data_IF_806878196065
#
_entry.id   IF_806878196065
#
_cell.length_a   1.000
_cell.length_b   1.000
_cell.length_c   1.000
_cell.angle_alpha   90.00
_cell.angle_beta   90.00
_cell.angle_gamma   90.00
#
_symmetry.space_group_name_H-M   'P 1'
#
loop_
_entity.id
_entity.type
_entity.pdbx_description
1 polymer ?
#
# COMPACT_ATOMS: atom_id res chain seq x y z
N UNK A 1 8.22 -0.11 71.55
CA UNK A 1 6.56 -0.85 72.07
C UNK A 1 5.63 0.30 72.48
N UNK A 2 4.37 -0.29 72.54
CA UNK A 2 3.78 -0.84 71.87
C UNK A 2 2.38 -0.41 70.95
N UNK A 3 1.65 -0.76 69.96
CA UNK A 3 1.41 -1.99 69.93
C UNK A 3 0.39 -2.16 68.17
N UNK A 4 0.76 -2.93 67.64
CA UNK A 4 -0.54 -3.05 66.24
C UNK A 4 -1.69 -3.98 66.70
N UNK A 5 -2.75 -3.35 66.13
CA UNK A 5 -3.46 -4.92 65.67
C UNK A 5 -3.77 -5.24 64.62
N UNK A 6 -3.59 -6.58 64.30
CA UNK A 6 -4.39 -7.50 62.57
C UNK A 6 -5.89 -7.49 62.90
N UNK A 7 -5.94 -7.42 61.32
CA UNK A 7 -6.61 -8.48 60.58
C UNK A 7 -6.54 -8.98 59.65
N UNK A 8 -6.24 -10.33 58.78
CA UNK A 8 -6.70 -11.33 58.16
C UNK A 8 -7.05 -10.61 56.63
N UNK A 9 -6.09 -10.80 55.81
CA UNK A 9 -5.76 -12.15 55.17
C UNK A 9 -7.06 -12.87 54.68
N UNK A 10 -7.52 -12.86 53.47
CA UNK A 10 -8.08 -13.62 52.91
C UNK A 10 -7.37 -13.72 51.32
N UNK A 11 -6.38 -14.83 50.93
CA UNK A 11 -6.08 -15.37 49.76
C UNK A 11 -7.42 -15.27 49.34
N UNK A 12 -7.05 -15.31 47.71
CA UNK A 12 -8.15 -15.97 47.10
C UNK A 12 -7.12 -15.68 45.51
N UNK A 13 -6.70 -16.62 45.65
CA UNK A 13 -5.95 -16.69 44.16
C UNK A 13 -5.99 -17.45 43.04
N UNK A 14 -7.29 -16.44 41.95
CA UNK A 14 -7.81 -16.95 41.34
C UNK A 14 -7.05 -17.40 39.74
N UNK A 15 -6.09 -17.93 39.48
CA UNK A 15 -5.40 -18.03 38.30
C UNK A 15 -6.19 -18.73 37.37
N UNK A 16 -6.14 -17.37 36.14
CA UNK A 16 -6.88 -17.92 34.90
C UNK A 16 -6.45 -17.71 34.16
N UNK A 17 -5.37 -18.90 33.19
CA UNK A 17 -4.78 -18.83 32.03
C UNK A 17 -5.84 -19.29 30.92
N UNK A 18 -6.26 -18.36 30.23
CA UNK A 18 -7.28 -18.97 28.90
C UNK A 18 -6.25 -19.09 27.82
N UNK A 19 -5.48 -20.05 27.56
CA UNK A 19 -4.71 -20.63 26.38
C UNK A 19 -4.81 -22.11 26.50
N UNK A 20 -6.52 -22.35 26.01
CA UNK A 20 -6.43 -23.79 25.81
C UNK A 20 -6.49 -24.02 24.59
N UNK A 21 -6.25 -25.10 24.23
CA UNK A 21 -5.60 -26.08 23.04
C UNK A 21 -6.35 -26.04 21.81
N UNK A 22 -5.57 -25.62 20.59
CA UNK A 22 -5.83 -26.20 19.23
C UNK A 22 -6.24 -27.64 19.34
N UNK A 23 -6.43 -28.77 19.81
CA UNK A 23 -6.93 -29.59 19.31
C UNK A 23 -6.66 -29.83 17.93
N UNK A 24 -5.85 -30.96 17.62
CA UNK A 24 -6.21 -31.24 16.22
C UNK A 24 -6.22 -33.03 15.74
N UNK A 25 -7.85 -33.00 16.58
CA UNK A 25 -8.37 -34.20 15.90
C UNK A 25 -9.54 -34.45 14.74
N UNK A 26 -9.42 -35.09 13.44
CA UNK A 26 -9.96 -36.33 13.36
C UNK A 26 -9.57 -36.21 12.09
N UNK A 27 -8.49 -37.07 11.34
CA UNK A 27 -8.48 -37.92 10.31
C UNK A 27 -9.25 -38.70 9.71
N UNK A 28 -10.39 -38.92 9.69
CA UNK A 28 -11.52 -39.76 9.14
C UNK A 28 -11.51 -39.51 7.78
N UNK A 29 -11.53 -41.16 6.93
CA UNK A 29 -12.03 -41.15 5.56
C UNK A 29 -13.09 -40.15 4.92
N UNK A 30 -12.71 -39.47 4.64
CA UNK A 30 -13.55 -38.54 3.11
C UNK A 30 -13.94 -39.58 2.11
N UNK A 31 -15.21 -39.53 2.36
CA UNK A 31 -16.15 -40.58 1.24
C UNK A 31 -15.80 -39.47 0.13
N UNK A 32 -15.14 -40.30 -0.98
CA UNK A 32 -15.42 -39.15 -2.37
C UNK A 32 -16.78 -38.80 -3.13
N UNK A 33 -17.42 -37.83 -2.87
CA UNK A 33 -18.87 -37.68 -3.16
C UNK A 33 -18.40 -37.33 -5.16
N UNK A 34 -19.45 -38.17 -5.54
CA UNK A 34 -19.20 -38.44 -6.58
C UNK A 34 -19.13 -37.37 -7.69
N UNK A 35 -18.47 -37.64 -8.85
CA UNK A 35 -17.85 -36.23 -9.63
C UNK A 35 -18.89 -35.65 -10.37
N UNK A 36 -19.67 -34.58 -9.77
CA UNK A 36 -20.78 -33.86 -10.04
C UNK A 36 -19.52 -32.77 -11.22
N UNK A 37 -19.98 -32.62 -12.73
CA UNK A 37 -19.53 -32.02 -13.83
C UNK A 37 -18.74 -30.85 -13.43
N UNK A 38 -17.90 -30.17 -12.70
CA UNK A 38 -17.64 -28.86 -12.16
C UNK A 38 -17.05 -28.72 -13.57
N UNK A 39 -18.13 -27.84 -14.50
CA UNK A 39 -17.96 -26.89 -15.09
C UNK A 39 -16.88 -26.02 -15.19
N UNK A 40 -16.28 -26.15 -15.43
CA UNK A 40 -14.64 -25.69 -15.29
C UNK A 40 -15.06 -23.91 -15.22
N UNK A 41 -15.02 -22.53 -14.75
CA UNK A 41 -15.25 -21.70 -15.62
C UNK A 41 -14.25 -21.09 -16.77
N UNK A 42 -14.43 -20.64 -17.72
CA UNK A 42 -14.10 -20.57 -19.35
C UNK A 42 -12.58 -19.73 -18.80
N UNK A 43 -11.16 -20.34 -18.41
CA UNK A 43 -10.58 -19.23 -18.56
C UNK A 43 -10.11 -17.65 -19.60
N UNK A 44 -10.45 -16.77 -19.16
CA UNK A 44 -10.51 -15.43 -20.05
C UNK A 44 -9.20 -15.61 -20.88
N UNK A 45 -8.95 -15.69 -21.24
CA UNK A 45 -7.59 -15.59 -22.47
C UNK A 45 -7.19 -14.41 -21.88
N UNK A 46 -5.71 -13.59 -21.77
CA UNK A 46 -5.94 -12.69 -22.00
C UNK A 46 -5.34 -11.56 -23.09
N UNK A 47 -6.19 -10.80 -23.52
CA UNK A 47 -6.38 -9.99 -24.62
C UNK A 47 -4.68 -9.82 -25.02
N UNK A 48 -3.85 -10.20 -26.20
CA UNK A 48 -3.14 -9.25 -26.09
C UNK A 48 -3.34 -8.42 -27.58
N UNK A 49 -3.66 -7.29 -26.83
CA UNK A 49 -3.62 -6.10 -27.79
C UNK A 49 -2.89 -5.30 -27.62
N UNK A 50 -2.59 -3.65 -28.53
CA UNK A 50 -1.82 -2.77 -28.25
C UNK A 50 -2.29 -2.32 -26.63
N UNK A 51 -0.77 -1.66 -26.08
CA UNK A 51 -1.24 -1.54 -24.94
C UNK A 51 -1.76 -0.28 -25.22
N UNK A 52 -2.73 0.45 -24.04
CA UNK A 52 -3.13 1.70 -23.79
C UNK A 52 -2.17 2.77 -24.10
N UNK A 53 -2.14 3.79 -24.71
CA UNK A 53 -1.08 5.27 -24.76
C UNK A 53 -1.51 6.09 -23.63
N UNK A 54 -0.77 6.03 -22.13
CA UNK A 54 -1.16 6.81 -20.99
C UNK A 54 -1.34 7.56 -21.21
N UNK A 55 -2.80 8.08 -21.05
CA UNK A 55 -3.23 9.69 -20.57
C UNK A 55 -2.08 10.59 -19.55
N UNK A 56 -2.66 11.80 -19.86
CA UNK A 56 -1.66 12.32 -18.98
C UNK A 56 -2.69 13.22 -18.72
N UNK A 57 -2.94 13.32 -17.11
CA UNK A 57 -3.78 13.68 -16.05
C UNK A 57 -3.47 14.88 -15.89
N UNK A 58 -3.47 15.80 -16.87
CA UNK A 58 -3.09 17.40 -16.71
C UNK A 58 -4.21 18.04 -15.67
N UNK A 59 -3.80 18.63 -14.55
CA UNK A 59 -4.17 19.19 -13.43
C UNK A 59 -3.36 20.50 -13.10
N UNK A 60 -4.66 21.68 -12.67
CA UNK A 60 -3.72 23.26 -12.21
C UNK A 60 -3.11 22.41 -10.85
N UNK A 61 -1.54 23.50 -10.66
CA UNK A 61 -1.18 23.16 -9.80
C UNK A 61 0.25 21.80 -9.61
N UNK A 62 0.02 21.03 -10.79
CA UNK A 62 0.80 20.10 -11.06
C UNK A 62 1.54 20.05 -12.33
N UNK A 63 2.11 21.61 -12.61
CA UNK A 63 2.75 22.13 -13.80
C UNK A 63 4.24 21.79 -12.94
N UNK A 64 4.85 21.42 -13.61
CA UNK A 64 6.55 20.62 -14.12
C UNK A 64 6.86 19.22 -13.15
N UNK A 65 5.74 19.00 -12.73
CA UNK A 65 5.33 17.11 -12.04
C UNK A 65 4.87 16.59 -13.62
N UNK A 66 3.83 16.69 -13.82
CA UNK A 66 3.61 15.83 -14.97
C UNK A 66 3.95 16.34 -16.36
N UNK A 67 4.61 14.87 -16.49
CA UNK A 67 5.62 15.29 -17.95
C UNK A 67 7.02 14.97 -18.05
N UNK A 68 7.36 15.00 -16.60
CA UNK A 68 8.77 15.13 -15.70
C UNK A 68 9.34 13.63 -15.53
N UNK A 69 10.71 13.57 -16.13
CA UNK A 69 11.36 12.16 -15.31
C UNK A 69 11.65 12.25 -14.03
N UNK A 70 12.71 11.27 -13.74
CA UNK A 70 12.98 10.89 -12.58
C UNK A 70 13.77 11.76 -12.01
N UNK A 71 14.71 12.15 -12.84
CA UNK A 71 16.04 13.23 -12.46
C UNK A 71 15.29 14.82 -12.54
N UNK A 72 14.28 14.76 -13.21
CA UNK A 72 13.63 16.48 -13.16
C UNK A 72 12.85 16.64 -11.59
N UNK A 73 12.07 15.15 -11.15
CA UNK A 73 11.76 14.57 -10.16
C UNK A 73 12.33 14.80 -9.09
N UNK A 74 13.69 13.88 -9.01
CA UNK A 74 14.45 14.12 -7.84
C UNK A 74 15.09 15.92 -7.44
N UNK A 75 15.47 16.53 -8.59
CA UNK A 75 15.27 18.03 -8.53
C UNK A 75 14.65 18.76 -7.68
N UNK A 76 13.68 18.50 -8.02
CA UNK A 76 11.97 19.25 -7.43
C UNK A 76 12.06 18.81 -5.80
N UNK A 77 12.14 17.25 -5.35
CA UNK A 77 11.68 16.57 -4.17
C UNK A 77 12.75 15.81 -3.24
N UNK A 78 13.57 15.69 -3.84
CA UNK A 78 15.03 15.32 -3.47
C UNK A 78 14.69 13.39 -3.74
N UNK A 79 15.69 12.63 -2.84
CA UNK A 79 16.16 11.20 -3.18
C UNK A 79 14.29 10.39 -3.13
N UNK A 80 13.36 9.97 -3.84
CA UNK A 80 12.45 9.38 -3.48
C UNK A 80 12.76 8.37 -2.68
N UNK A 81 11.50 8.13 -1.60
CA UNK A 81 11.44 7.26 -0.44
C UNK A 81 11.28 5.33 -1.36
N UNK A 82 10.25 5.67 -1.82
CA UNK A 82 10.48 4.10 -2.45
C UNK A 82 10.82 4.45 -4.37
N UNK A 83 11.46 3.59 -5.24
CA UNK A 83 11.47 3.97 -6.49
C UNK A 83 11.65 2.74 -7.14
N UNK A 84 10.35 2.00 -7.57
CA UNK A 84 10.33 0.49 -7.56
C UNK A 84 9.44 0.41 -9.14
N UNK A 85 9.56 -0.15 -10.19
CA UNK A 85 8.91 -0.80 -10.88
C UNK A 85 7.93 -1.87 -10.88
N UNK A 86 6.53 -1.69 -12.04
CA UNK A 86 5.75 -1.88 -11.60
C UNK A 86 5.16 -2.78 -13.56
N UNK A 87 5.92 -3.50 -13.63
CA UNK A 87 5.81 -4.37 -15.28
C UNK A 87 6.55 -2.84 -16.11
N UNK A 88 5.97 -1.98 -16.89
CA UNK A 88 6.81 -1.12 -18.14
C UNK A 88 6.16 0.08 -16.98
N UNK A 89 5.58 0.47 -15.97
CA UNK A 89 5.61 1.27 -14.83
C UNK A 89 6.60 1.84 -14.01
N UNK A 90 7.26 2.68 -13.92
CA UNK A 90 8.17 3.39 -12.60
C UNK A 90 7.54 4.47 -11.66
N UNK A 91 7.21 3.81 -10.39
CA UNK A 91 6.41 4.34 -9.16
C UNK A 91 7.67 4.90 -8.51
N UNK A 92 7.19 6.14 -7.97
CA UNK A 92 8.39 7.21 -7.29
C UNK A 92 7.56 7.58 -5.64
N UNK A 93 7.77 7.38 -4.53
CA UNK A 93 7.11 7.76 -3.66
C UNK A 93 8.04 9.15 -2.79
N UNK A 94 7.44 10.31 -3.19
CA UNK A 94 8.34 11.13 -1.42
C UNK A 94 7.14 11.15 -0.59
N UNK A 95 7.70 12.08 0.62
CA UNK A 95 7.00 12.01 1.84
C UNK A 95 7.83 13.05 2.99
N UNK A 96 6.89 13.71 3.60
CA UNK A 96 6.93 14.75 4.43
C UNK A 96 5.93 15.20 5.47
N UNK A 97 6.02 16.07 6.16
CA UNK A 97 5.01 16.24 7.60
C UNK A 97 3.96 16.26 7.01
N UNK A 98 3.52 16.66 5.95
CA UNK A 98 1.96 17.44 5.26
C UNK A 98 1.46 16.35 4.81
N UNK A 99 1.71 15.30 3.59
CA UNK A 99 1.32 14.48 3.07
C UNK A 99 2.48 13.52 2.55
N UNK A 100 2.22 12.17 1.50
CA UNK A 100 2.75 11.16 1.16
C UNK A 100 2.69 11.58 -0.49
N UNK A 101 3.24 11.84 -1.56
CA UNK A 101 3.05 11.86 -3.03
C UNK A 101 3.54 10.31 -3.75
N UNK A 102 2.75 10.05 -4.27
CA UNK A 102 3.11 9.03 -5.15
C UNK A 102 3.10 9.32 -6.78
N UNK A 103 3.96 9.27 -7.62
CA UNK A 103 4.55 9.61 -8.73
C UNK A 103 4.45 8.30 -9.83
N UNK A 104 3.70 7.94 -10.51
CA UNK A 104 3.24 6.95 -11.38
C UNK A 104 3.82 7.76 -13.09
N UNK A 105 5.38 6.94 -13.67
CA UNK A 105 5.91 7.64 -14.53
C UNK A 105 5.67 6.23 -15.70
N UNK A 106 5.31 6.17 -16.87
CA UNK A 106 5.30 5.65 -17.81
C UNK A 106 5.85 6.12 -19.09
N UNK A 107 6.49 4.90 -19.94
CA UNK A 107 7.30 5.35 -21.03
C UNK A 107 6.52 5.82 -22.12
N UNK A 108 6.51 6.84 -22.74
CA UNK A 108 5.38 7.85 -24.09
C UNK A 108 5.10 6.33 -25.05
N UNK A 109 6.16 5.59 -25.49
CA UNK A 109 6.46 4.29 -26.66
C UNK A 109 7.35 3.40 -25.68
N UNK A 110 7.46 2.32 -26.27
CA UNK A 110 8.49 0.87 -25.74
C UNK A 110 10.12 1.50 -25.90
N UNK A 111 10.51 1.07 -24.76
CA UNK A 111 11.83 1.49 -24.36
C UNK A 111 11.98 3.09 -24.52
N UNK A 112 11.14 3.42 -24.31
CA UNK A 112 11.13 5.57 -23.36
C UNK A 112 11.92 5.79 -22.60
N UNK A 113 12.27 6.72 -22.26
CA UNK A 113 12.27 6.98 -20.84
C UNK A 113 10.94 7.12 -20.14
N UNK A 114 10.48 6.41 -18.69
CA UNK A 114 9.38 6.81 -18.13
C UNK A 114 9.20 8.40 -17.97
N UNK A 115 8.01 8.68 -18.00
CA UNK A 115 7.59 10.41 -17.51
C UNK A 115 6.28 10.54 -16.66
N UNK A 116 6.11 11.31 -16.04
CA UNK A 116 4.91 11.15 -15.14
C UNK A 116 3.70 11.59 -15.64
N UNK A 117 2.80 10.60 -15.99
CA UNK A 117 1.52 10.82 -16.33
C UNK A 117 0.12 10.63 -15.18
N UNK A 118 0.60 10.53 -14.19
CA UNK A 118 -0.16 10.76 -13.06
C UNK A 118 0.07 10.99 -11.68
N UNK A 119 -0.30 11.30 -10.63
CA UNK A 119 0.17 11.75 -9.34
C UNK A 119 -1.17 11.22 -8.16
N UNK A 120 -1.00 10.98 -7.62
CA UNK A 120 -1.53 10.37 -6.12
C UNK A 120 -1.02 10.94 -5.04
N UNK A 121 -1.38 11.40 -3.98
CA UNK A 121 -1.48 11.97 -2.78
C UNK A 121 -2.57 12.05 -1.64
N UNK A 122 -1.92 11.66 -0.45
CA UNK A 122 -2.57 11.02 0.97
C UNK A 122 -1.71 11.87 1.89
N UNK A 123 -2.53 11.51 3.10
CA UNK A 123 -2.30 11.76 4.28
C UNK A 123 -1.11 10.71 4.83
N UNK A 124 -0.37 11.07 5.53
CA UNK A 124 0.99 9.73 6.12
C UNK A 124 0.10 9.22 7.13
N UNK A 125 -0.79 9.71 7.99
CA UNK A 125 -1.06 9.17 9.01
C UNK A 125 -2.62 7.94 9.09
N UNK A 126 -3.58 7.98 8.15
CA UNK A 126 -4.53 7.77 8.04
C UNK A 126 -4.58 7.06 6.13
N UNK A 127 -3.88 7.53 5.68
CA UNK A 127 -3.83 6.83 4.13
C UNK A 127 -5.08 8.03 3.06
N UNK A 128 -5.66 8.91 3.86
CA UNK A 128 -6.85 9.59 3.17
C UNK A 128 -6.68 10.37 1.99
N UNK A 129 -6.97 10.71 1.02
CA UNK A 129 -6.88 11.32 -0.62
C UNK A 129 -6.37 12.85 0.25
N UNK A 130 -5.99 13.85 -0.40
CA UNK A 130 -5.33 14.82 0.10
C UNK A 130 -5.24 16.04 -1.23
N UNK A 131 -5.50 17.19 -1.18
CA UNK A 131 -5.05 18.08 -2.53
C UNK A 131 -3.97 17.87 -3.28
N UNK A 132 -3.29 17.32 -4.36
CA UNK A 132 -2.67 17.48 -5.01
C UNK A 132 -1.22 18.40 -5.21
N UNK A 133 -2.27 19.40 -5.52
CA UNK A 133 -1.48 20.75 -5.70
C UNK A 133 -0.92 20.93 -4.67
N UNK A 134 -1.45 20.95 -3.37
CA UNK A 134 -0.98 20.99 -2.23
C UNK A 134 -0.28 20.61 -1.75
N UNK A 135 0.01 19.58 -1.78
CA UNK A 135 0.78 18.04 -1.42
C UNK A 135 2.14 18.41 -2.21
N UNK A 136 2.35 18.73 -3.62
CA UNK A 136 3.43 18.97 -4.39
C UNK A 136 3.79 19.98 -4.47
N UNK A 137 3.17 21.61 -3.74
CA UNK A 137 4.11 22.89 -3.03
C UNK A 137 4.42 22.28 -1.99
N UNK A 138 4.18 22.03 -1.18
CA UNK A 138 4.79 21.41 -0.07
C UNK A 138 5.84 20.24 0.58
N UNK A 139 6.04 19.53 -0.50
CA UNK A 139 7.25 18.49 -0.67
C UNK A 139 8.24 19.05 -1.68
N UNK A 140 7.95 20.59 -2.42
CA UNK A 140 9.20 21.09 -3.48
C UNK A 140 10.18 21.53 -2.30
N UNK A 141 11.42 21.52 -2.80
CA UNK A 141 13.03 21.74 -1.80
C UNK A 141 12.76 23.10 -2.26
N UNK A 142 13.78 23.80 -1.31
CA UNK A 142 13.65 25.30 -1.21
C UNK A 142 15.14 25.04 -1.98
#
# INVERSE_FOLDING_TARGET
MPASPRRAIVFALAFIPLLSACDSTATGPVRSANAATATRPAVRQPVSGPRPTARVHMMPGLEGVIGANVNQLTRQFGSPRLDVWEGDARKLQFSGSACVLDIYLYPSATGREPQATYVDARRASDGVDVDRAACVSALRKR
#
